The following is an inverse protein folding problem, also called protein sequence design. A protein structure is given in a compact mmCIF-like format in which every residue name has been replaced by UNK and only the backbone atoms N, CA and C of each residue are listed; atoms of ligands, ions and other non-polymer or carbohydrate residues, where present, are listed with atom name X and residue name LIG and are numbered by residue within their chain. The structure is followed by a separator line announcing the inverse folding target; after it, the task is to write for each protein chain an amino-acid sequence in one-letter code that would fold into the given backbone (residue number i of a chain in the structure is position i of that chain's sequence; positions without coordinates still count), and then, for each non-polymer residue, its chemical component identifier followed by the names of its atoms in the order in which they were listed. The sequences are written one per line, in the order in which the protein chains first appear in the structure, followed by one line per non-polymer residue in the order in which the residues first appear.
data_IF_223434734110
#
_entry.id   IF_223434734110
#
_cell.length_a   1.000
_cell.length_b   1.000
_cell.length_c   1.000
_cell.angle_alpha   90.00
_cell.angle_beta   90.00
_cell.angle_gamma   90.00
#
_symmetry.space_group_name_H-M   'P 1'
#
loop_
_entity.id
_entity.type
_entity.pdbx_description
1 polymer ?
#
# COMPACT_ATOMS: atom_id res chain seq x y z
N UNK A 1 24.99 16.12 -6.34
CA UNK A 1 23.74 15.62 -6.85
C UNK A 1 22.52 15.73 -5.51
N UNK A 2 21.86 16.73 -5.16
CA UNK A 2 21.27 17.06 -3.98
C UNK A 2 20.53 15.85 -3.08
N UNK A 3 20.05 15.54 -2.19
CA UNK A 3 19.71 14.61 -1.30
C UNK A 3 18.12 14.76 -1.39
N UNK A 4 18.00 15.98 -1.51
CA UNK A 4 16.27 16.28 -1.55
C UNK A 4 15.98 15.94 -3.06
N UNK A 5 16.31 15.87 -4.17
CA UNK A 5 15.87 15.56 -5.13
C UNK A 5 15.38 14.15 -5.42
N UNK A 6 16.05 13.52 -4.84
CA UNK A 6 15.83 11.97 -4.13
C UNK A 6 14.40 11.41 -3.65
N UNK A 7 13.98 12.36 -2.91
CA UNK A 7 13.03 12.30 -2.09
C UNK A 7 11.62 12.92 -2.40
N UNK A 8 12.04 14.04 -3.25
CA UNK A 8 10.51 14.71 -4.54
C UNK A 8 10.36 13.86 -5.32
N UNK A 9 11.43 13.06 -6.25
CA UNK A 9 11.26 11.88 -7.42
C UNK A 9 10.23 10.80 -6.70
N UNK A 10 10.39 9.76 -5.29
CA UNK A 10 9.89 8.84 -4.82
C UNK A 10 8.84 9.67 -4.56
N UNK A 11 8.04 10.61 -3.92
CA UNK A 11 6.68 10.55 -3.88
C UNK A 11 5.66 10.98 -5.22
N UNK A 12 6.78 11.40 -6.29
CA UNK A 12 5.88 11.63 -7.64
C UNK A 12 6.01 9.57 -8.11
N UNK A 13 6.21 9.12 -8.22
CA UNK A 13 6.39 7.78 -8.10
C UNK A 13 4.58 6.76 -7.89
N UNK A 14 4.36 7.22 -6.78
CA UNK A 14 3.45 6.57 -5.61
C UNK A 14 2.20 7.08 -6.21
N UNK A 15 2.18 7.79 -6.21
CA UNK A 15 0.64 8.76 -7.18
C UNK A 15 -0.02 7.56 -8.48
N UNK A 16 1.13 7.47 -9.06
CA UNK A 16 0.60 6.93 -10.54
C UNK A 16 0.02 5.44 -10.52
N UNK A 17 0.47 4.53 -8.97
CA UNK A 17 0.44 3.13 -9.22
C UNK A 17 -0.92 3.04 -8.41
N UNK A 18 -1.46 4.29 -8.38
CA UNK A 18 -2.83 3.72 -7.13
C UNK A 18 -3.65 4.16 -8.57
N UNK A 19 -3.32 4.94 -9.58
CA UNK A 19 -4.68 4.96 -10.08
C UNK A 19 -5.09 3.75 -11.63
N UNK A 20 -4.32 2.36 -11.73
CA UNK A 20 -4.43 1.42 -12.26
C UNK A 20 -4.79 0.45 -11.72
N UNK A 21 -6.11 0.24 -11.39
CA UNK A 21 -6.89 -1.05 -10.64
C UNK A 21 -7.97 -0.64 -12.09
N UNK A 22 -7.94 -2.22 -12.80
CA UNK A 22 -8.82 -2.17 -13.89
C UNK A 22 -10.07 -2.75 -13.21
N UNK A 23 -10.94 -2.32 -13.72
CA UNK A 23 -12.40 -2.29 -13.98
C UNK A 23 -13.26 -3.69 -13.69
N UNK A 24 -13.22 -4.19 -12.81
CA UNK A 24 -13.83 -5.65 -13.06
C UNK A 24 -15.51 -5.54 -13.01
N UNK A 25 -16.17 -6.00 -14.52
CA UNK A 25 -17.22 -6.20 -15.04
C UNK A 25 -18.17 -6.71 -13.85
N UNK A 26 -19.15 -6.25 -13.06
CA UNK A 26 -19.91 -7.24 -12.89
C UNK A 26 -21.35 -7.57 -13.57
N UNK A 27 -21.23 -9.29 -13.51
CA UNK A 27 -22.17 -9.97 -14.55
C UNK A 27 -23.93 -9.33 -13.69
N UNK A 28 -24.50 -9.19 -14.96
CA UNK A 28 -26.11 -8.47 -14.90
C UNK A 28 -26.64 -9.92 -14.42
N UNK A 29 -27.06 -9.39 -12.80
CA UNK A 29 -28.73 -10.29 -12.51
C UNK A 29 -30.16 -9.21 -12.27
N UNK A 30 -31.08 -9.85 -12.63
CA UNK A 30 -32.28 -9.67 -12.29
C UNK A 30 -33.13 -7.97 -12.69
N UNK A 31 -33.31 -7.52 -13.69
CA UNK A 31 -34.63 -6.97 -13.52
C UNK A 31 -36.14 -6.79 -12.95
N UNK A 32 -36.58 -6.07 -11.47
CA UNK A 32 -37.83 -5.83 -11.66
C UNK A 32 -38.16 -4.99 -12.40
N UNK A 33 -39.53 -5.26 -12.66
CA UNK A 33 -40.33 -4.13 -13.46
C UNK A 33 -40.88 -3.44 -13.37
N UNK A 34 -40.88 -1.89 -14.09
CA UNK A 34 -41.34 -0.82 -13.38
C UNK A 34 -42.96 -0.71 -13.97
N UNK A 35 -43.47 -0.30 -13.10
CA UNK A 35 -45.22 0.15 -12.88
C UNK A 35 -45.02 1.16 -14.34
N UNK A 36 -45.67 1.86 -15.40
CA UNK A 36 -45.86 2.95 -15.97
C UNK A 36 -47.05 3.22 -15.88
N UNK A 37 -47.43 4.51 -15.03
CA UNK A 37 -48.23 5.48 -15.01
C UNK A 37 -48.12 6.80 -16.07
N UNK A 38 -49.61 7.08 -16.91
CA UNK A 38 -49.23 7.89 -18.03
C UNK A 38 -49.06 9.26 -17.14
N UNK A 39 -48.07 10.31 -17.97
CA UNK A 39 -48.18 11.58 -17.85
C UNK A 39 -49.07 12.35 -18.71
N UNK A 40 -49.92 13.53 -18.10
CA UNK A 40 -50.46 14.79 -18.85
C UNK A 40 -49.72 15.64 -19.63
N UNK A 41 -49.98 16.33 -20.49
CA UNK A 41 -48.96 16.94 -21.49
C UNK A 41 -49.32 18.65 -21.01
N UNK A 42 -48.08 19.05 -20.84
CA UNK A 42 -48.02 20.77 -20.56
C UNK A 42 -48.76 21.42 -21.56
N UNK A 43 -49.40 22.34 -21.55
CA UNK A 43 -50.40 23.37 -22.50
C UNK A 43 -49.40 24.93 -22.74
N UNK A 44 -49.10 25.11 -23.26
CA UNK A 44 -48.52 26.26 -23.40
C UNK A 44 -49.45 27.96 -22.57
N UNK A 45 -48.77 28.52 -21.66
CA UNK A 45 -49.57 29.82 -21.56
C UNK A 45 -49.46 30.99 -22.59
N UNK A 46 -50.06 31.47 -23.10
CA UNK A 46 -49.60 32.56 -24.09
C UNK A 46 -49.01 33.91 -23.34
N UNK A 47 -48.69 34.47 -24.14
CA UNK A 47 -48.50 35.94 -23.59
C UNK A 47 -49.30 37.10 -23.39
N UNK A 48 -48.95 38.29 -22.55
CA UNK A 48 -49.61 39.42 -22.24
C UNK A 48 -48.80 40.30 -23.01
N UNK A 49 -49.65 41.42 -23.81
CA UNK A 49 -49.32 42.83 -23.99
C UNK A 49 -48.84 43.65 -23.37
N UNK A 50 -48.15 44.92 -23.72
CA UNK A 50 -48.37 45.90 -23.49
C UNK A 50 -48.19 46.81 -21.80
N UNK A 51 -47.54 47.58 -21.71
CA UNK A 51 -47.88 48.73 -20.50
C UNK A 51 -48.55 49.39 -20.71
N UNK A 52 -48.83 50.60 -19.25
CA UNK A 52 -48.20 51.51 -18.45
C UNK A 52 -47.75 51.25 -17.27
N UNK A 53 -46.76 52.16 -16.55
CA UNK A 53 -46.96 52.60 -15.63
C UNK A 53 -47.65 54.00 -15.30
N UNK A 54 -48.27 54.33 -14.37
CA UNK A 54 -47.61 55.19 -13.48
C UNK A 54 -48.01 54.81 -11.85
N UNK A 55 -47.64 56.04 -11.29
CA UNK A 55 -47.51 56.08 -9.97
C UNK A 55 -47.29 55.04 -8.65
N UNK A 56 -45.47 55.30 -7.80
CA UNK A 56 -45.47 55.32 -6.60
C UNK A 56 -46.74 56.18 -5.64
N UNK A 57 -46.92 55.87 -4.59
CA UNK A 57 -47.18 56.39 -3.20
C UNK A 57 -45.87 56.31 -2.03
N UNK A 58 -45.45 57.19 -1.51
CA UNK A 58 -44.49 57.30 -1.21
C UNK A 58 -44.95 56.64 0.85
N UNK A 59 -43.69 56.05 1.12
CA UNK A 59 -43.05 56.31 2.64
C UNK A 59 -43.79 56.03 3.68
N UNK A 60 -44.56 54.62 4.22
CA UNK A 60 -45.38 54.60 5.76
C UNK A 60 -44.13 53.94 6.46
N UNK A 61 -43.67 54.31 7.42
CA UNK A 61 -43.04 53.90 8.87
C UNK A 61 -43.85 52.36 8.97
N UNK A 62 -42.68 51.73 9.72
CA UNK A 62 -42.81 50.69 10.68
C UNK A 62 -43.12 49.52 10.60
N UNK A 63 -42.53 48.39 9.89
CA UNK A 63 -42.95 46.79 10.20
C UNK A 63 -41.73 46.47 10.67
N UNK A 64 -41.68 45.94 11.74
CA UNK A 64 -40.30 45.67 12.15
C UNK A 64 -39.64 44.51 11.60
N UNK A 65 -38.65 44.73 11.63
CA UNK A 65 -37.94 43.27 10.50
C UNK A 65 -37.91 42.47 11.64
N UNK A 66 -38.43 41.63 11.22
CA UNK A 66 -38.49 39.97 11.73
C UNK A 66 -36.67 39.85 11.77
N UNK A 67 -36.30 38.90 12.87
CA UNK A 67 -35.04 39.24 12.62
C UNK A 67 -35.17 37.52 11.46
N UNK A 68 -34.97 37.53 10.47
CA UNK A 68 -34.36 36.56 9.67
C UNK A 68 -33.55 35.40 10.75
N UNK A 69 -34.58 34.19 10.97
CA UNK A 69 -33.72 33.58 11.71
C UNK A 69 -31.78 33.63 11.21
N UNK A 70 -31.34 33.76 12.10
CA UNK A 70 -29.40 33.67 11.42
C UNK A 70 -29.92 32.38 11.43
N UNK A 71 -29.48 31.76 10.10
CA UNK A 71 -29.21 29.82 9.92
C UNK A 71 -27.94 29.88 10.59
N UNK A 72 -27.96 29.90 11.81
CA UNK A 72 -26.89 29.39 12.74
C UNK A 72 -26.66 27.97 11.92
N UNK A 73 -25.35 28.02 10.95
CA UNK A 73 -24.69 27.40 10.61
C UNK A 73 -23.18 27.17 11.05
N UNK A 74 -23.11 27.02 12.78
CA UNK A 74 -22.60 25.98 12.66
C UNK A 74 -22.50 24.58 12.61
N UNK A 75 -21.98 24.08 11.51
CA UNK A 75 -21.78 22.72 11.16
C UNK A 75 -19.83 22.92 10.59
N UNK A 76 -19.30 22.98 12.15
CA UNK A 76 -18.24 23.08 11.99
C UNK A 76 -17.47 22.19 10.66
N UNK A 77 -17.25 22.00 9.67
CA UNK A 77 -17.15 21.07 8.69
C UNK A 77 -15.65 21.01 8.53
N UNK A 78 -15.17 21.56 9.58
CA UNK A 78 -13.53 20.97 9.91
C UNK A 78 -13.27 19.73 9.81
N UNK A 79 -11.91 19.07 9.20
CA UNK A 79 -11.86 17.37 9.54
C UNK A 79 -11.93 17.47 10.67
N UNK A 80 -11.03 17.81 11.71
CA UNK A 80 -11.50 17.67 13.34
C UNK A 80 -13.19 17.39 13.71
N UNK A 81 -13.74 18.58 13.32
CA UNK A 81 -15.31 18.11 13.82
C UNK A 81 -15.75 17.44 13.17
N UNK A 82 -15.74 17.07 11.90
CA UNK A 82 -16.33 15.67 11.04
C UNK A 82 -15.84 14.11 11.85
N UNK A 83 -14.53 14.33 12.11
CA UNK A 83 -13.82 13.48 13.02
C UNK A 83 -14.79 13.08 13.97
N UNK A 84 -15.00 14.21 15.15
CA UNK A 84 -15.38 14.44 16.13
C UNK A 84 -16.88 13.74 16.66
N UNK A 85 -17.58 14.00 15.13
CA UNK A 85 -19.28 13.77 14.83
C UNK A 85 -19.09 12.11 14.59
N UNK A 86 -18.40 11.70 14.43
CA UNK A 86 -18.00 10.46 13.15
C UNK A 86 -18.75 9.36 14.44
N UNK A 87 -19.02 7.89 14.02
CA UNK A 87 -18.97 7.30 15.09
C UNK A 87 -18.29 6.63 15.57
N UNK A 88 -18.29 5.66 16.93
CA UNK A 88 -16.98 4.73 17.29
C UNK A 88 -16.49 3.91 16.46
N UNK A 89 -17.51 3.61 15.49
CA UNK A 89 -16.86 2.02 14.74
C UNK A 89 -16.06 3.43 13.72
N UNK A 90 -16.83 3.75 13.02
CA UNK A 90 -15.76 4.72 11.93
C UNK A 90 -14.49 5.55 12.53
N UNK A 91 -14.30 5.79 13.40
CA UNK A 91 -13.41 6.11 14.76
C UNK A 91 -12.31 5.03 14.74
N UNK A 92 -12.74 4.20 15.22
CA UNK A 92 -11.90 2.91 15.37
C UNK A 92 -11.08 2.47 14.12
N UNK A 93 -12.08 2.31 13.31
CA UNK A 93 -11.50 1.84 11.72
C UNK A 93 -10.60 3.19 11.21
N UNK A 94 -11.01 4.47 11.08
CA UNK A 94 -9.65 5.38 11.11
C UNK A 94 -8.57 5.13 11.91
N UNK A 95 -8.15 5.11 13.17
CA UNK A 95 -7.14 4.79 13.75
C UNK A 95 -6.61 3.72 13.43
N UNK A 96 -7.23 2.38 13.11
CA UNK A 96 -6.49 1.60 12.70
C UNK A 96 -6.34 1.43 12.01
N UNK A 97 -6.08 1.64 10.59
CA UNK A 97 -6.05 2.06 9.29
C UNK A 97 -4.41 3.25 9.45
N UNK A 98 -4.39 4.24 10.21
CA UNK A 98 -3.33 5.26 10.76
C UNK A 98 -2.44 4.56 11.19
N UNK A 99 -2.52 3.29 12.23
CA UNK A 99 -1.71 2.80 12.76
C UNK A 99 -1.27 1.59 11.63
N UNK A 100 -1.97 1.07 11.12
CA UNK A 100 -1.63 -0.22 9.91
C UNK A 100 -0.59 0.84 9.27
N UNK A 101 -0.77 2.22 9.14
CA UNK A 101 0.20 2.67 7.56
C UNK A 101 1.53 3.25 8.39
N UNK A 102 1.51 3.67 9.70
CA UNK A 102 2.75 3.52 11.10
C UNK A 102 3.40 2.34 10.89
N UNK A 103 3.35 1.28 10.85
CA UNK A 103 3.67 -0.40 10.79
C UNK A 103 4.30 -0.49 9.30
N UNK A 104 3.27 -0.28 8.57
CA UNK A 104 4.00 -0.67 7.02
C UNK A 104 5.11 0.23 6.83
N UNK A 105 5.31 1.77 6.62
CA UNK A 105 6.70 2.45 7.13
C UNK A 105 7.63 2.11 7.47
N UNK A 106 7.59 1.88 8.89
CA UNK A 106 8.63 0.93 9.95
C UNK A 106 9.26 -0.02 9.09
N UNK A 107 8.56 -1.30 8.74
CA UNK A 107 8.93 -2.43 8.28
C UNK A 107 9.53 -1.80 7.16
N UNK A 108 8.96 -1.20 6.14
CA UNK A 108 9.27 -1.03 4.76
C UNK A 108 10.94 -0.16 5.22
N UNK A 109 10.89 0.44 5.85
CA UNK A 109 12.15 1.26 6.30
C UNK A 109 13.20 0.48 6.61
N UNK A 110 13.43 -0.59 7.50
CA UNK A 110 13.62 -2.12 8.27
C UNK A 110 14.02 -2.69 7.17
N UNK A 111 13.28 -3.17 6.58
CA UNK A 111 13.78 -3.73 5.38
C UNK A 111 14.62 -3.61 4.12
N UNK A 112 13.77 -2.35 3.63
CA UNK A 112 15.20 -1.67 2.99
C UNK A 112 16.50 -1.47 3.42
N UNK A 113 16.85 -1.45 4.63
CA UNK A 113 17.86 -1.06 5.37
C UNK A 113 18.54 -2.83 5.01
N UNK A 114 18.37 -3.91 5.83
CA UNK A 114 18.48 -4.90 5.83
C UNK A 114 18.86 -5.62 4.55
N UNK A 115 18.12 -5.25 3.14
CA UNK A 115 18.22 -6.03 2.38
C UNK A 115 19.64 -5.20 1.31
N UNK A 116 19.58 -3.69 1.64
CA UNK A 116 20.50 -2.99 1.28
C UNK A 116 21.99 -3.64 1.49
N UNK A 117 22.12 -4.18 3.19
CA UNK A 117 23.52 -4.61 3.92
C UNK A 117 23.62 -5.49 3.49
N UNK A 118 22.35 -6.78 2.93
CA UNK A 118 22.87 -7.99 2.83
C UNK A 118 23.22 -7.75 1.35
N UNK A 119 22.85 -7.08 0.33
CA UNK A 119 23.03 -6.78 -0.58
C UNK A 119 24.57 -6.62 -0.95
N UNK A 120 25.50 -5.79 -0.09
CA UNK A 120 26.67 -5.01 -0.50
C UNK A 120 27.40 -6.22 0.64
N UNK A 121 27.08 -6.95 1.51
CA UNK A 121 27.35 -8.15 1.94
C UNK A 121 28.21 -9.36 0.92
N UNK A 122 26.63 -9.36 0.17
CA UNK A 122 26.95 -10.69 -1.30
C UNK A 122 27.72 -10.07 -2.16
N UNK A 123 28.40 -8.88 -2.24
CA UNK A 123 28.68 -8.18 -3.33
C UNK A 123 30.21 -8.26 -2.67
N UNK A 124 30.80 -8.13 -1.45
CA UNK A 124 32.28 -8.24 -1.37
C UNK A 124 32.43 -9.67 -0.93
N UNK A 125 31.27 -10.59 -1.02
CA UNK A 125 31.79 -12.31 -1.02
C UNK A 125 32.00 -12.68 -2.15
N UNK A 126 31.47 -12.08 -2.82
CA UNK A 126 31.15 -12.34 -4.57
C UNK A 126 32.91 -11.72 -4.78
N UNK A 127 33.33 -10.46 -4.79
CA UNK A 127 34.41 -10.28 -4.85
C UNK A 127 35.58 -11.12 -4.47
N UNK A 128 35.44 -11.38 -3.16
CA UNK A 128 36.51 -11.95 -2.67
C UNK A 128 36.55 -13.24 -2.68
N UNK A 129 35.54 -14.09 -3.31
CA UNK A 129 35.36 -15.29 -4.15
C UNK A 129 35.80 -15.33 -5.46
N UNK A 130 35.62 -14.27 -6.54
CA UNK A 130 36.40 -14.32 -7.73
C UNK A 130 37.69 -13.96 -7.78
N UNK A 131 38.64 -13.30 -6.26
CA UNK A 131 40.02 -13.00 -6.39
C UNK A 131 40.25 -14.42 -5.88
N UNK A 132 39.99 -15.02 -5.70
CA UNK A 132 40.82 -16.20 -4.50
C UNK A 132 40.94 -17.38 -5.35
N UNK A 133 42.39 -17.85 -5.55
CA UNK A 133 42.46 -19.03 -6.58
C UNK A 133 42.15 -20.20 -6.19
N UNK A 134 41.81 -19.97 -4.58
CA UNK A 134 41.57 -21.63 -3.79
C UNK A 134 40.58 -21.72 -3.07
N UNK A 135 39.39 -22.45 -2.82
CA UNK A 135 38.79 -22.33 -1.70
C UNK A 135 39.07 -21.95 -0.55
N UNK A 136 40.33 -22.71 -0.02
CA UNK A 136 40.96 -22.10 1.22
C UNK A 136 41.63 -20.73 1.50
N UNK A 137 41.67 -20.01 0.31
CA UNK A 137 41.76 -18.77 0.30
C UNK A 137 40.72 -18.05 0.46
N UNK A 138 39.37 -17.99 -0.23
CA UNK A 138 38.27 -17.22 -0.54
C UNK A 138 37.79 -17.97 1.15
N UNK A 139 37.82 -18.85 1.84
CA UNK A 139 37.77 -18.61 3.53
C UNK A 139 37.95 -18.16 3.96
N UNK A 140 39.17 -18.31 3.88
CA UNK A 140 40.24 -17.35 4.49
C UNK A 140 40.18 -15.75 4.34
N UNK A 141 39.76 -14.94 3.46
CA UNK A 141 39.35 -13.88 2.61
C UNK A 141 37.84 -13.13 3.30
N UNK A 142 37.15 -14.24 3.62
CA UNK A 142 35.70 -13.73 3.96
C UNK A 142 35.41 -14.07 6.07
N UNK A 143 36.71 -14.92 6.07
CA UNK A 143 36.28 -15.13 7.71
C UNK A 143 35.54 -15.15 8.11
N UNK A 144 35.31 -14.93 9.51
CA UNK A 144 33.95 -15.93 10.12
C UNK A 144 32.81 -14.77 10.10
N UNK A 145 32.66 -13.20 9.69
CA UNK A 145 32.12 -13.09 10.10
C UNK A 145 31.16 -12.58 8.31
N UNK A 146 31.55 -13.45 6.98
CA UNK A 146 31.44 -12.85 6.05
C UNK A 146 29.75 -13.51 6.02
N UNK A 147 28.85 -13.59 6.54
CA UNK A 147 27.47 -13.89 6.33
C UNK A 147 27.49 -14.84 5.22
N UNK A 148 26.20 -14.87 4.49
CA UNK A 148 25.82 -16.41 3.70
C UNK A 148 26.92 -16.70 2.31
N UNK A 149 27.87 -15.35 2.19
CA UNK A 149 29.37 -15.88 1.43
C UNK A 149 30.07 -16.86 2.11
N UNK A 150 30.41 -17.02 3.07
CA UNK A 150 31.21 -17.60 4.41
C UNK A 150 30.33 -18.75 4.35
N UNK A 151 28.84 -19.09 4.58
CA UNK A 151 28.33 -20.76 4.64
C UNK A 151 28.37 -21.06 3.43
N UNK A 152 28.57 -20.72 2.28
CA UNK A 152 28.27 -20.88 0.93
C UNK A 152 29.75 -21.72 0.37
N UNK A 153 30.91 -21.14 1.21
CA UNK A 153 32.39 -21.44 0.68
C UNK A 153 32.29 -22.32 1.64
N UNK A 154 32.46 -22.66 3.06
CA UNK A 154 32.66 -23.06 4.12
C UNK A 154 31.51 -24.85 3.64
N UNK A 155 30.75 -24.54 2.92
CA UNK A 155 29.69 -26.03 2.82
C UNK A 155 30.86 -26.31 2.00
N UNK A 156 31.08 -25.60 0.84
CA UNK A 156 31.80 -26.31 -0.34
C UNK A 156 33.09 -27.06 -0.14
N UNK A 157 33.89 -26.21 1.17
CA UNK A 157 34.96 -26.96 1.67
C UNK A 157 35.08 -28.05 2.64
N UNK A 158 33.57 -28.13 3.18
CA UNK A 158 33.54 -29.17 4.25
C UNK A 158 32.92 -30.69 2.57
N UNK A 159 32.43 -30.05 1.98
CA UNK A 159 31.71 -31.06 0.91
C UNK A 159 32.83 -31.74 -0.28
N UNK A 160 33.93 -31.04 0.15
CA UNK A 160 35.13 -31.61 -0.60
C UNK A 160 36.23 -32.13 0.30
N UNK A 161 36.38 -31.97 1.19
CA UNK A 161 37.09 -32.51 2.55
C UNK A 161 36.72 -34.16 2.40
N UNK A 162 34.82 -34.37 2.72
CA UNK A 162 34.39 -35.27 2.82
C UNK A 162 34.35 -36.63 1.69
N UNK A 163 34.59 -35.75 0.53
CA UNK A 163 34.84 -36.50 -0.81
C UNK A 163 36.37 -36.31 -0.94
N UNK A 164 37.52 -36.40 -0.61
CA UNK A 164 38.77 -36.40 -0.83
C UNK A 164 38.99 -37.72 -0.94
N UNK A 165 38.76 -38.72 -0.60
CA UNK A 165 38.97 -40.17 -0.50
C UNK A 165 37.96 -41.13 -1.46
N UNK A 166 36.81 -40.39 -1.91
CA UNK A 166 36.01 -40.39 -3.10
C UNK A 166 36.08 -40.42 -4.19
N UNK A 167 36.98 -39.53 -4.38
CA UNK A 167 37.50 -38.35 -5.97
C UNK A 167 38.17 -39.84 -6.17
N UNK A 168 39.24 -40.47 -5.47
CA UNK A 168 40.12 -41.13 -6.49
C UNK A 168 39.31 -42.51 -7.25
N UNK A 169 37.84 -42.80 -6.69
CA UNK A 169 37.47 -44.04 -7.62
C UNK A 169 35.80 -42.92 -7.99
N UNK A 170 35.41 -42.42 -7.81
CA UNK A 170 34.58 -42.37 -9.01
C UNK A 170 34.21 -40.34 -9.66
N UNK A 171 35.67 -40.02 -9.70
CA UNK A 171 36.00 -38.78 -10.07
C UNK A 171 35.44 -37.55 -9.41
N UNK A 172 35.12 -36.46 -10.68
CA UNK A 172 35.10 -35.08 -9.97
C UNK A 172 33.80 -34.74 -10.03
N UNK A 173 32.95 -35.49 -11.02
CA UNK A 173 31.28 -34.60 -10.80
C UNK A 173 30.16 -35.23 -10.63
N UNK A 174 30.42 -36.02 -9.33
CA UNK A 174 29.89 -36.47 -8.02
C UNK A 174 29.46 -35.42 -7.08
N UNK A 175 31.21 -34.99 -7.09
CA UNK A 175 31.44 -33.55 -6.10
C UNK A 175 30.38 -32.93 -6.24
N UNK A 176 30.80 -32.28 -7.49
CA UNK A 176 30.02 -30.98 -8.26
C UNK A 176 28.35 -31.14 -7.92
N UNK A 177 27.87 -31.83 -8.14
CA UNK A 177 26.36 -32.14 -8.05
C UNK A 177 26.02 -31.94 -6.52
N UNK A 178 27.28 -32.89 -5.65
CA UNK A 178 26.66 -32.68 -4.12
C UNK A 178 26.93 -30.98 -3.59
N UNK A 179 27.76 -30.65 -4.10
CA UNK A 179 28.05 -28.72 -3.57
C UNK A 179 27.04 -28.02 -4.20
N UNK A 180 26.83 -28.25 -5.62
CA UNK A 180 25.33 -27.31 -6.14
C UNK A 180 24.47 -27.48 -5.10
N UNK A 181 24.27 -28.44 -5.05
CA UNK A 181 23.07 -29.32 -4.13
C UNK A 181 22.80 -28.62 -2.96
N UNK A 182 24.10 -28.82 -1.84
CA UNK A 182 24.29 -27.73 -1.17
C UNK A 182 23.75 -26.69 -0.94
N UNK A 183 24.78 -26.06 -1.61
CA UNK A 183 24.46 -24.01 -2.29
C UNK A 183 23.15 -24.03 -2.38
N UNK A 184 22.31 -24.62 -3.08
CA UNK A 184 20.94 -23.79 -3.58
C UNK A 184 20.06 -24.40 -1.96
N UNK A 185 20.23 -25.25 -1.42
CA UNK A 185 19.53 -25.47 -0.14
C UNK A 185 19.66 -24.19 0.61
N UNK A 186 21.04 -23.77 0.79
CA UNK A 186 21.52 -22.43 1.70
C UNK A 186 21.13 -21.23 1.08
N UNK A 187 21.22 -21.05 -0.31
CA UNK A 187 20.26 -20.13 -0.96
C UNK A 187 19.19 -20.12 -0.56
N UNK A 188 18.26 -21.10 -0.97
CA UNK A 188 16.68 -21.06 -0.49
C UNK A 188 16.84 -21.02 1.27
N UNK A 189 17.30 -21.22 1.74
CA UNK A 189 17.50 -20.68 3.15
C UNK A 189 17.29 -19.33 3.68
N UNK A 190 18.70 -19.12 2.99
CA UNK A 190 18.82 -17.43 2.75
C UNK A 190 17.67 -16.34 2.00
N UNK A 191 16.76 -17.26 0.93
CA UNK A 191 15.89 -15.96 0.62
C UNK A 191 14.75 -16.15 1.50
N UNK A 192 14.46 -17.43 2.47
CA UNK A 192 13.55 -17.68 3.31
C UNK A 192 13.40 -16.58 4.20
N UNK A 193 14.90 -16.28 5.07
CA UNK A 193 15.21 -15.42 6.16
C UNK A 193 15.24 -14.12 5.81
N UNK A 194 15.18 -13.34 4.20
CA UNK A 194 15.11 -12.76 3.91
C UNK A 194 13.90 -11.61 3.83
N UNK A 195 12.84 -12.69 3.50
CA UNK A 195 11.37 -12.97 3.37
C UNK A 195 10.42 -12.45 4.03
N UNK A 196 11.11 -13.33 5.83
CA UNK A 196 10.71 -13.04 6.85
C UNK A 196 10.19 -11.50 7.07
N UNK A 197 8.96 -11.40 7.30
CA UNK A 197 7.92 -10.32 7.77
C UNK A 197 7.68 -9.23 6.43
N UNK A 198 7.62 -9.75 5.27
CA UNK A 198 7.00 -9.50 4.13
C UNK A 198 5.78 -9.91 4.33
N UNK A 199 5.18 -11.04 4.82
CA UNK A 199 3.69 -11.59 4.45
C UNK A 199 2.78 -10.46 5.05
N UNK A 200 3.28 -9.51 6.26
CA UNK A 200 2.47 -8.98 7.18
C UNK A 200 2.29 -7.64 6.43
N UNK A 201 2.97 -6.84 5.24
CA UNK A 201 2.74 -6.70 4.67
C UNK A 201 1.97 -6.63 3.21
N UNK A 202 2.01 -7.42 2.85
CA UNK A 202 1.05 -8.18 2.19
C UNK A 202 -0.41 -8.56 2.82
N UNK A 203 -0.45 -9.14 3.95
CA UNK A 203 -1.31 -9.05 4.43
C UNK A 203 -2.45 -7.63 4.74
N UNK A 204 -1.48 -6.12 5.39
CA UNK A 204 -2.40 -5.34 5.58
C UNK A 204 -2.53 -4.66 4.04
N UNK A 205 -1.93 -5.28 3.10
CA UNK A 205 -1.99 -3.89 2.09
C UNK A 205 -3.08 -4.76 0.98
N UNK A 206 -3.49 -5.88 1.60
CA UNK A 206 -4.51 -6.70 0.76
C UNK A 206 -5.80 -6.35 1.73
N UNK A 207 -6.02 -6.25 3.17
CA UNK A 207 -7.02 -6.43 4.15
C UNK A 207 -7.38 -4.79 4.16
N UNK A 208 -6.76 -3.90 3.97
CA UNK A 208 -6.90 -2.16 3.94
C UNK A 208 -7.74 -2.03 3.80
N UNK A 209 -8.25 -1.88 1.99
CA UNK A 209 -9.58 -1.36 1.51
C UNK A 209 -10.49 -2.03 1.82
N UNK A 210 -10.89 -3.31 2.58
CA UNK A 210 -12.21 -4.03 2.90
C UNK A 210 -12.31 -3.45 4.12
N UNK A 211 -11.48 -2.97 5.17
CA UNK A 211 -11.51 -2.50 6.43
C UNK A 211 -11.77 -0.84 6.47
N UNK A 212 -11.60 -0.31 5.27
CA UNK A 212 -12.04 1.17 4.63
C UNK A 212 -13.16 1.27 4.47
N UNK A 213 -13.85 -0.21 3.77
CA UNK A 213 -14.94 0.12 2.82
C UNK A 213 -16.25 -0.12 4.03
N UNK A 214 -15.91 -1.28 4.63
CA UNK A 214 -16.73 -1.72 6.13
C UNK A 214 -16.68 -0.21 6.79
N UNK A 215 -15.69 0.49 7.32
CA UNK A 215 -16.02 1.80 7.94
C UNK A 215 -16.83 2.87 6.87
N UNK A 216 -16.85 3.09 5.87
CA UNK A 216 -17.82 3.55 5.00
C UNK A 216 -19.00 3.53 4.76
N UNK A 217 -19.57 1.95 4.79
CA UNK A 217 -20.95 1.39 4.99
C UNK A 217 -21.38 1.40 5.88
N UNK A 218 -20.64 1.47 7.57
CA UNK A 218 -21.24 1.28 8.71
C UNK A 218 -21.56 2.93 8.94
N UNK A 219 -20.88 3.70 8.44
CA UNK A 219 -21.12 5.54 8.48
C UNK A 219 -22.30 5.54 8.11
N UNK A 220 -22.18 4.84 7.02
CA UNK A 220 -23.65 5.68 5.77
C UNK A 220 -25.00 5.33 6.19
N UNK A 221 -24.96 3.68 6.97
CA UNK A 221 -25.90 2.80 7.91
C UNK A 221 -26.29 3.39 8.74
N UNK A 222 -25.32 3.96 9.58
CA UNK A 222 -26.15 4.90 11.18
C UNK A 222 -26.39 6.20 10.54
N UNK A 223 -26.42 6.45 9.13
CA UNK A 223 -26.89 8.06 8.73
C UNK A 223 -28.25 7.75 8.10
N UNK A 224 -29.00 6.56 7.90
CA UNK A 224 -30.28 6.26 7.65
C UNK A 224 -30.73 5.93 8.77
N UNK A 225 -30.10 5.42 10.03
CA UNK A 225 -30.64 5.36 10.86
C UNK A 225 -31.58 5.85 11.94
N UNK A 226 -30.10 7.12 12.22
CA UNK A 226 -30.80 8.46 13.25
C UNK A 226 -31.34 9.36 12.04
#
# INVERSE_FOLDING_TARGET
MSRTGLVAALFASAMLAAASAPAQEQPASGTPATITAPAPSPAAPAAPVGAPAPAQPQAGAGTAAEPSPALSLPHDLSPWGMFMAADIIVKAVMIGLAFASLVTWTIWLAKSLEVLAGKLGARRAARAIGNAATLKQASRALGRNGGTGALLVRAAEEEAALSAGALDHAGGDGLKERVASRLTRIEAAAARRMSRGTGLLATIGSTAPFVGLFGTVWGIMNAFIG
#
